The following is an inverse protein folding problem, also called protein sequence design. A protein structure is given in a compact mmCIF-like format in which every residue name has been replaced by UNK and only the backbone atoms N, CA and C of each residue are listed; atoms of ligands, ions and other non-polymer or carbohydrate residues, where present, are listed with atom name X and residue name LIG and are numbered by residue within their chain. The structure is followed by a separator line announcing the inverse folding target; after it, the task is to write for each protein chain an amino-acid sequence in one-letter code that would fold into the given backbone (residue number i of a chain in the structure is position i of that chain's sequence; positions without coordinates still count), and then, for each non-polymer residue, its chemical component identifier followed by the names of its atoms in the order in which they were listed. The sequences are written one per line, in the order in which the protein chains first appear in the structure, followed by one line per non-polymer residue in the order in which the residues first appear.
data_IF_814656818854
#
_entry.id   IF_814656818854
#
_cell.length_a   1.000
_cell.length_b   1.000
_cell.length_c   1.000
_cell.angle_alpha   90.00
_cell.angle_beta   90.00
_cell.angle_gamma   90.00
#
_symmetry.space_group_name_H-M   'P 1'
#
loop_
_entity.id
_entity.type
_entity.pdbx_description
1 polymer ?
#
# COMPACT_ATOMS: atom_id res chain seq x y z
N UNK A 1 18.77 0.67 29.28
CA UNK A 1 18.24 -0.86 29.48
C UNK A 1 18.23 -1.03 28.14
N UNK A 2 18.40 -2.75 28.13
CA UNK A 2 18.24 -3.70 27.48
C UNK A 2 19.47 -4.90 27.51
N UNK A 3 20.17 -5.27 28.42
CA UNK A 3 20.86 -6.31 28.95
C UNK A 3 21.55 -7.73 28.09
N UNK A 4 19.77 -7.67 27.33
CA UNK A 4 20.02 -8.91 26.15
C UNK A 4 19.82 -9.07 25.14
N UNK A 5 20.23 -7.98 24.20
CA UNK A 5 20.88 -7.73 22.97
C UNK A 5 22.23 -7.81 22.32
N UNK A 6 23.11 -7.58 23.91
CA UNK A 6 24.65 -8.33 23.36
C UNK A 6 25.13 -9.20 23.33
N UNK A 7 23.86 -10.15 23.27
CA UNK A 7 24.41 -11.60 23.08
C UNK A 7 24.20 -12.12 21.22
N UNK A 8 23.87 -11.06 20.37
CA UNK A 8 23.55 -11.60 18.87
C UNK A 8 24.91 -10.34 18.14
N UNK A 9 25.77 -11.11 17.16
CA UNK A 9 26.22 -10.14 16.71
C UNK A 9 25.73 -9.50 15.94
N UNK A 10 26.12 -7.85 15.49
CA UNK A 10 25.48 -7.07 14.73
C UNK A 10 24.91 -7.67 13.59
N UNK A 11 25.60 -8.69 12.86
CA UNK A 11 25.34 -9.05 11.56
C UNK A 11 24.19 -9.95 11.40
N UNK A 12 24.44 -10.98 12.47
CA UNK A 12 23.37 -11.76 13.07
C UNK A 12 21.83 -11.28 13.44
N UNK A 13 22.02 -9.60 14.30
CA UNK A 13 20.88 -9.51 14.32
C UNK A 13 19.87 -8.70 13.15
N UNK A 14 20.75 -8.15 12.22
CA UNK A 14 20.57 -7.61 10.89
C UNK A 14 19.75 -8.90 10.49
N UNK A 15 20.35 -10.33 9.87
CA UNK A 15 20.18 -10.78 9.19
C UNK A 15 18.43 -11.66 9.58
N UNK A 16 18.80 -11.81 11.16
CA UNK A 16 17.05 -12.19 11.22
C UNK A 16 16.33 -11.02 11.33
N UNK A 17 16.71 -9.70 11.51
CA UNK A 17 15.73 -8.60 11.29
C UNK A 17 15.68 -8.75 9.82
N UNK A 18 15.95 -9.05 8.73
CA UNK A 18 15.58 -8.88 7.74
C UNK A 18 15.03 -10.48 7.32
N UNK A 19 15.06 -11.47 7.99
CA UNK A 19 14.59 -12.50 7.81
C UNK A 19 13.03 -12.64 8.44
N UNK A 20 13.27 -12.10 9.86
CA UNK A 20 11.27 -11.54 10.38
C UNK A 20 10.68 -10.28 9.60
N UNK A 21 11.32 -9.62 9.08
CA UNK A 21 10.42 -8.56 7.98
C UNK A 21 9.70 -9.49 6.82
N UNK A 22 10.62 -9.82 5.97
CA UNK A 22 10.25 -11.00 4.86
C UNK A 22 8.71 -11.84 5.68
N UNK A 23 9.27 -12.39 6.97
CA UNK A 23 8.05 -13.47 6.99
C UNK A 23 6.78 -12.44 7.86
N UNK A 24 7.45 -11.53 7.94
CA UNK A 24 6.08 -10.21 8.41
C UNK A 24 4.96 -9.81 7.34
N UNK A 25 5.57 -9.65 5.98
CA UNK A 25 4.97 -9.80 4.70
C UNK A 25 4.28 -10.90 4.41
N UNK A 26 4.87 -12.12 4.84
CA UNK A 26 4.14 -13.13 3.85
C UNK A 26 3.03 -13.72 5.46
N UNK A 27 3.13 -13.04 6.19
CA UNK A 27 1.81 -13.08 6.67
C UNK A 27 0.52 -12.64 6.99
N UNK A 28 0.94 -11.60 6.29
CA UNK A 28 -0.19 -10.46 5.71
C UNK A 28 -1.29 -10.85 4.86
N UNK A 29 -0.79 -11.39 3.94
CA UNK A 29 -1.88 -12.11 3.00
C UNK A 29 -2.54 -13.08 3.35
N UNK A 30 -1.71 -14.57 4.49
CA UNK A 30 -2.38 -15.47 4.81
C UNK A 30 -3.62 -14.58 5.83
N UNK A 31 -3.57 -13.54 5.98
CA UNK A 31 -5.20 -13.28 6.81
C UNK A 31 -5.99 -13.14 6.05
N UNK A 32 -5.63 -12.38 4.73
CA UNK A 32 -6.37 -11.96 3.74
C UNK A 32 -7.47 -13.09 2.86
N UNK A 33 -6.06 -14.28 2.80
CA UNK A 33 -6.62 -15.72 2.25
C UNK A 33 -7.76 -16.22 3.21
N UNK A 34 -7.42 -16.08 4.39
CA UNK A 34 -8.44 -17.04 5.05
C UNK A 34 -9.91 -17.42 5.56
N UNK A 35 -10.79 -15.62 4.73
CA UNK A 35 -12.31 -15.81 5.18
C UNK A 35 -12.42 -16.39 3.34
N UNK A 36 -11.35 -16.73 2.26
CA UNK A 36 -11.80 -17.04 1.22
C UNK A 36 -11.25 -18.59 1.08
N UNK A 37 -10.76 -19.41 1.95
CA UNK A 37 -10.55 -20.88 2.00
C UNK A 37 -11.59 -21.72 2.74
N UNK A 38 -12.15 -22.65 1.80
CA UNK A 38 -13.36 -23.75 2.43
C UNK A 38 -12.70 -24.50 3.63
N UNK A 39 -12.29 -23.88 4.39
CA UNK A 39 -12.00 -25.17 5.58
C UNK A 39 -13.25 -25.79 6.44
N UNK A 40 -13.15 -26.69 6.93
CA UNK A 40 -14.25 -27.58 7.12
C UNK A 40 -13.82 -27.04 9.26
N UNK A 41 -13.97 -26.20 8.97
CA UNK A 41 -14.06 -25.31 10.96
C UNK A 41 -15.17 -24.31 10.99
N UNK A 42 -15.15 -23.65 11.91
CA UNK A 42 -16.52 -22.51 12.35
C UNK A 42 -15.84 -21.18 12.15
N UNK A 43 -16.70 -20.66 11.73
CA UNK A 43 -16.55 -19.25 11.48
C UNK A 43 -15.90 -18.28 12.39
N UNK A 44 -15.88 -18.57 14.21
CA UNK A 44 -15.40 -18.00 14.73
C UNK A 44 -13.82 -18.41 14.99
N UNK A 45 -13.77 -19.94 14.25
CA UNK A 45 -12.03 -20.24 14.35
C UNK A 45 -11.55 -19.76 13.49
N UNK A 46 -12.30 -19.24 12.27
CA UNK A 46 -11.20 -18.01 11.03
C UNK A 46 -10.98 -17.28 11.50
N UNK A 47 -12.06 -16.53 12.15
CA UNK A 47 -11.74 -15.19 12.65
C UNK A 47 -10.54 -15.47 13.69
N UNK A 48 -10.89 -16.04 14.73
CA UNK A 48 -9.15 -16.42 15.63
C UNK A 48 -8.15 -16.70 14.84
N UNK A 49 -7.95 -17.66 13.44
CA UNK A 49 -6.76 -17.54 12.85
C UNK A 49 -6.50 -16.33 12.40
N UNK A 50 -7.02 -15.33 12.17
CA UNK A 50 -7.07 -14.36 11.42
C UNK A 50 -6.49 -13.07 12.36
N UNK A 51 -7.02 -12.86 13.09
CA UNK A 51 -6.71 -12.60 14.65
C UNK A 51 -4.93 -12.81 15.16
N UNK A 52 -4.73 -14.44 14.93
CA UNK A 52 -3.48 -14.71 15.03
C UNK A 52 -2.51 -14.28 14.27
N UNK A 53 -2.28 -14.49 12.94
CA UNK A 53 -2.33 -14.04 11.72
C UNK A 53 -1.43 -12.85 11.45
N UNK A 54 -2.73 -11.77 12.24
CA UNK A 54 -2.47 -10.49 12.12
C UNK A 54 -1.35 -10.11 13.46
N UNK A 55 -1.70 -10.46 15.01
CA UNK A 55 -0.93 -10.51 15.95
C UNK A 55 0.62 -10.66 15.36
N UNK A 56 0.44 -12.02 14.98
CA UNK A 56 2.04 -12.27 14.64
C UNK A 56 2.89 -12.03 13.37
N UNK A 57 2.06 -11.11 12.42
CA UNK A 57 2.88 -9.82 11.38
C UNK A 57 3.25 -8.87 12.25
N UNK A 58 2.69 -8.59 13.19
CA UNK A 58 2.64 -7.11 14.19
C UNK A 58 3.77 -7.22 14.36
N UNK A 59 4.01 -8.44 15.33
CA UNK A 59 4.55 -8.93 16.46
C UNK A 59 6.47 -9.44 15.87
N UNK A 60 6.20 -10.03 14.87
CA UNK A 60 7.41 -9.80 13.63
C UNK A 60 7.93 -8.87 12.97
N UNK A 61 7.01 -8.31 12.82
CA UNK A 61 7.55 -6.85 12.19
C UNK A 61 7.87 -5.70 13.20
N UNK A 62 7.59 -5.53 14.19
CA UNK A 62 7.81 -4.82 15.09
C UNK A 62 9.41 -5.44 15.54
N UNK A 63 9.43 -6.55 16.05
CA UNK A 63 10.69 -6.85 16.26
C UNK A 63 11.74 -7.20 15.59
N UNK A 64 11.37 -7.16 14.25
CA UNK A 64 12.55 -6.92 13.05
C UNK A 64 13.30 -5.50 12.77
N UNK A 65 12.08 -4.20 13.25
CA UNK A 65 12.43 -2.90 12.71
C UNK A 65 13.47 -2.75 14.55
N UNK A 66 13.35 -3.46 15.41
CA UNK A 66 13.98 -3.64 17.03
C UNK A 66 15.02 -4.12 16.43
N UNK A 67 15.53 -5.36 15.62
CA UNK A 67 16.90 -5.72 15.22
C UNK A 67 17.10 -5.25 13.78
N UNK A 68 17.04 -4.57 13.18
CA UNK A 68 17.53 -3.89 12.17
C UNK A 68 18.08 -2.50 13.07
N UNK A 69 17.38 -1.80 13.76
CA UNK A 69 17.91 -0.98 14.49
C UNK A 69 17.46 0.29 13.92
N UNK A 70 18.18 1.68 14.87
CA UNK A 70 18.21 3.24 14.22
C UNK A 70 18.78 2.82 12.78
N UNK A 71 20.23 2.07 12.55
CA UNK A 71 20.65 2.20 11.46
C UNK A 71 19.87 2.02 10.17
N UNK A 72 19.13 0.80 10.10
CA UNK A 72 18.28 0.66 9.43
C UNK A 72 16.87 1.79 8.96
N UNK A 73 15.92 2.09 9.83
CA UNK A 73 15.77 3.16 10.03
C UNK A 73 16.36 4.46 9.31
N UNK A 74 17.44 5.04 9.54
CA UNK A 74 18.39 5.91 9.27
C UNK A 74 18.84 5.66 7.70
N UNK A 75 18.48 4.26 7.01
CA UNK A 75 18.92 4.10 5.68
C UNK A 75 17.55 4.37 5.30
N UNK A 76 16.11 3.79 5.67
CA UNK A 76 15.15 4.21 5.15
C UNK A 76 14.75 5.77 4.93
N UNK A 77 15.14 6.03 6.24
CA UNK A 77 14.58 7.59 6.37
C UNK A 77 15.97 8.31 5.57
N UNK A 78 16.82 7.52 4.89
CA UNK A 78 18.07 8.22 4.10
C UNK A 78 17.84 8.33 2.89
N UNK A 79 17.06 6.89 2.52
CA UNK A 79 16.49 7.10 1.21
C UNK A 79 15.18 8.02 0.73
N UNK A 80 14.30 8.55 1.64
CA UNK A 80 13.24 9.46 2.39
C UNK A 80 14.44 10.48 1.64
N UNK A 81 15.31 10.80 2.43
CA UNK A 81 15.81 12.43 2.81
C UNK A 81 16.72 12.27 1.46
N UNK A 82 17.55 11.34 1.20
CA UNK A 82 17.99 11.43 -0.18
C UNK A 82 17.39 11.51 -1.81
N UNK A 83 16.37 11.87 -1.81
CA UNK A 83 15.45 12.12 -2.23
C UNK A 83 15.52 13.48 -2.20
N UNK A 84 16.17 14.58 -3.13
CA UNK A 84 16.28 16.04 -3.06
C UNK A 84 14.79 16.85 -2.53
N UNK A 85 15.33 17.09 -1.04
CA UNK A 85 14.03 18.22 -0.07
C UNK A 85 12.73 18.89 -1.05
N UNK A 86 12.66 18.57 -2.07
CA UNK A 86 11.76 19.65 -2.61
C UNK A 86 10.49 18.17 -3.58
N UNK A 87 11.46 17.69 -4.35
CA UNK A 87 10.58 16.73 -4.74
C UNK A 87 9.97 15.54 -3.84
N UNK A 88 10.24 14.71 -3.00
CA UNK A 88 9.89 14.27 -1.88
C UNK A 88 8.64 14.59 -1.57
N UNK A 89 8.48 15.75 -1.21
CA UNK A 89 7.16 16.58 -0.54
C UNK A 89 6.77 16.62 -1.42
N UNK A 90 6.38 17.28 -2.65
CA UNK A 90 6.11 17.47 -3.81
C UNK A 90 5.30 15.92 -4.11
N UNK A 91 5.73 14.82 -4.22
CA UNK A 91 4.75 13.76 -4.53
C UNK A 91 4.14 13.43 -3.32
N UNK A 92 4.80 13.22 -2.12
CA UNK A 92 3.87 12.90 -1.15
C UNK A 92 2.36 13.87 -1.08
N UNK A 93 3.05 15.21 -1.14
CA UNK A 93 1.77 16.07 -1.37
C UNK A 93 0.78 16.17 -2.02
N UNK A 94 1.08 15.59 -3.29
CA UNK A 94 0.46 15.02 -4.62
C UNK A 94 -0.73 14.06 -4.18
N UNK A 95 0.20 12.89 -3.88
CA UNK A 95 -0.60 11.55 -3.06
C UNK A 95 -1.76 11.73 -2.48
N UNK A 96 -1.45 12.69 -1.45
CA UNK A 96 -2.13 12.65 -0.28
C UNK A 96 -3.26 13.51 -0.63
N UNK A 97 -3.01 14.79 -2.24
CA UNK A 97 -4.01 15.00 -2.43
C UNK A 97 -5.24 14.42 -3.34
N UNK A 98 -5.01 13.81 -4.24
CA UNK A 98 -5.59 12.89 -4.81
C UNK A 98 -6.09 11.58 -3.85
N UNK A 99 -5.24 11.17 -2.94
CA UNK A 99 -5.80 10.16 -2.38
C UNK A 99 -7.38 10.83 -1.25
N UNK A 100 -7.52 12.04 -1.16
CA UNK A 100 -8.24 13.23 -0.34
C UNK A 100 -9.75 13.42 -1.35
N UNK A 101 -9.09 13.54 -2.87
CA UNK A 101 -9.88 13.51 -3.91
C UNK A 101 -10.90 12.32 -4.26
N UNK A 102 -9.58 11.55 -4.23
CA UNK A 102 -10.46 10.41 -4.78
C UNK A 102 -11.57 9.97 -3.34
N UNK A 103 -11.41 9.99 -2.39
CA UNK A 103 -11.89 9.18 -0.83
C UNK A 103 -13.47 10.77 -1.11
N UNK A 104 -13.45 11.44 -1.49
CA UNK A 104 -14.84 12.34 -1.36
C UNK A 104 -15.68 12.10 -2.79
N UNK A 105 -14.55 11.65 -3.80
CA UNK A 105 -15.57 11.40 -5.43
C UNK A 105 -15.80 10.00 -4.80
N UNK A 106 -15.58 8.99 -4.40
CA UNK A 106 -16.03 7.70 -3.75
C UNK A 106 -17.32 7.99 -2.87
N UNK A 107 -16.89 8.68 -1.56
CA UNK A 107 -18.24 8.86 -1.08
C UNK A 107 -19.31 9.31 -1.72
N UNK A 108 -19.21 10.44 -2.44
CA UNK A 108 -20.06 11.26 -3.27
C UNK A 108 -20.86 10.45 -4.62
N UNK A 109 -19.66 9.83 -5.31
CA UNK A 109 -20.67 8.60 -6.59
C UNK A 109 -20.13 7.30 -6.65
N UNK A 110 -19.59 7.08 -5.56
CA UNK A 110 -19.03 5.58 -5.43
C UNK A 110 -20.52 4.31 -5.92
N UNK A 111 -21.68 4.74 -4.74
CA UNK A 111 -22.74 4.03 -4.86
C UNK A 111 -23.19 3.43 -6.71
N UNK A 112 -22.80 4.60 -7.31
CA UNK A 112 -22.97 4.69 -8.89
C UNK A 112 -22.41 3.51 -9.79
N UNK A 113 -21.03 3.83 -8.81
CA UNK A 113 -19.64 2.71 -9.30
C UNK A 113 -19.43 1.60 -8.80
N UNK A 114 -19.39 1.41 -7.42
CA UNK A 114 -19.33 -0.40 -7.02
C UNK A 114 -20.88 -0.73 -6.83
N UNK A 115 -21.42 -0.99 -7.61
CA UNK A 115 -22.51 -2.02 -7.87
C UNK A 115 -22.10 -3.61 -7.46
N UNK A 116 -22.07 -3.73 -6.49
CA UNK A 116 -21.86 -5.75 -6.67
C UNK A 116 -23.14 -6.58 -7.59
N UNK A 117 -22.68 -6.99 -8.54
CA UNK A 117 -23.06 -8.06 -9.69
C UNK A 117 -22.68 -7.06 -10.80
N UNK A 118 -22.64 -5.77 -10.95
CA UNK A 118 -22.65 -5.31 -12.30
C UNK A 118 -20.94 -5.30 -13.03
N UNK A 119 -21.20 -6.57 -13.68
CA UNK A 119 -19.33 -6.71 -14.74
C UNK A 119 -19.33 -5.93 -15.61
N UNK A 120 -20.38 -4.64 -16.12
CA UNK A 120 -19.64 -3.88 -16.52
C UNK A 120 -19.43 -2.15 -16.03
N UNK A 121 -19.97 -2.08 -15.01
CA UNK A 121 -19.02 -0.55 -14.02
C UNK A 121 -18.20 -1.30 -13.55
N UNK A 122 -17.84 -2.69 -12.99
CA UNK A 122 -16.87 -2.86 -12.36
C UNK A 122 -15.79 -3.06 -13.97
N UNK A 123 -15.79 -3.45 -14.85
CA UNK A 123 -14.88 -3.33 -16.09
C UNK A 123 -14.33 -1.80 -16.32
N UNK A 124 -15.51 -0.73 -16.51
CA UNK A 124 -15.30 0.36 -16.75
C UNK A 124 -14.39 0.91 -15.49
N UNK A 125 -14.75 0.84 -14.11
CA UNK A 125 -14.08 1.45 -13.33
C UNK A 125 -12.70 1.14 -13.11
N UNK A 126 -12.19 -0.54 -12.94
CA UNK A 126 -11.06 -0.49 -13.49
C UNK A 126 -10.32 -0.14 -14.48
N UNK A 127 -10.86 -0.25 -16.07
CA UNK A 127 -10.05 0.74 -17.07
C UNK A 127 -9.73 1.75 -17.28
N UNK A 128 -10.58 2.52 -16.15
CA UNK A 128 -10.80 3.86 -15.66
C UNK A 128 -9.23 4.01 -15.11
N UNK A 129 -9.12 3.47 -13.94
CA UNK A 129 -7.98 3.50 -13.57
C UNK A 129 -6.95 3.41 -14.35
N UNK A 130 -6.86 2.34 -14.66
CA UNK A 130 -5.79 1.90 -15.94
C UNK A 130 -4.88 3.04 -16.63
N UNK A 131 -6.52 4.08 -17.34
CA UNK A 131 -5.98 4.91 -17.61
C UNK A 131 -5.40 6.24 -17.26
N UNK A 132 -6.15 6.27 -16.13
CA UNK A 132 -6.38 8.16 -14.99
C UNK A 132 -4.71 8.34 -14.63
N UNK A 133 -4.34 6.99 -14.20
CA UNK A 133 -2.68 6.72 -13.07
C UNK A 133 -2.06 6.95 -14.21
N UNK A 134 -1.29 7.09 -15.13
CA UNK A 134 -0.63 7.21 -16.20
C UNK A 134 -0.77 8.31 -16.52
N UNK A 135 -1.99 9.01 -16.85
CA UNK A 135 -2.56 10.82 -16.78
C UNK A 135 -2.67 11.56 -15.79
N UNK A 136 -2.35 11.20 -14.54
CA UNK A 136 -2.22 11.99 -13.47
C UNK A 136 -0.37 11.72 -12.96
N UNK A 137 0.32 11.13 -13.62
CA UNK A 137 1.57 11.01 -12.81
C UNK A 137 2.69 10.86 -13.92
N UNK A 138 2.63 10.91 -15.38
CA UNK A 138 3.20 11.82 -16.34
C UNK A 138 3.07 12.85 -16.47
N UNK A 139 2.30 13.69 -16.50
CA UNK A 139 2.25 15.11 -16.17
C UNK A 139 2.97 15.15 -14.89
N UNK A 140 2.66 14.81 -13.76
CA UNK A 140 3.50 14.88 -12.75
C UNK A 140 4.97 14.98 -12.53
N UNK A 141 5.81 13.27 -13.25
CA UNK A 141 6.75 13.84 -13.18
C UNK A 141 7.24 14.24 -14.37
N UNK A 142 6.98 14.82 -15.37
CA UNK A 142 7.18 16.36 -16.77
C UNK A 142 7.18 17.37 -15.66
N UNK A 143 6.38 17.59 -15.23
CA UNK A 143 6.47 18.91 -14.11
C UNK A 143 7.39 19.25 -13.20
N UNK A 144 7.93 18.26 -12.73
CA UNK A 144 9.13 17.76 -11.70
C UNK A 144 10.73 17.63 -12.49
N UNK A 145 10.71 17.33 -13.92
CA UNK A 145 11.63 17.40 -14.68
C UNK A 145 12.42 16.32 -13.75
N UNK A 146 11.41 14.09 -13.54
CA UNK A 146 12.07 13.77 -12.96
C UNK A 146 12.66 12.71 -13.67
N UNK A 147 14.27 12.52 -13.82
CA UNK A 147 14.65 11.82 -14.09
C UNK A 147 14.19 10.47 -14.23
N UNK A 148 14.61 9.57 -14.72
CA UNK A 148 14.13 8.00 -15.60
C UNK A 148 14.18 7.28 -14.39
N UNK A 149 15.68 6.98 -13.82
CA UNK A 149 15.76 6.32 -13.01
C UNK A 149 15.71 6.89 -11.43
N UNK A 150 14.78 8.45 -11.39
CA UNK A 150 14.03 8.30 -10.41
C UNK A 150 12.45 8.49 -9.83
N UNK A 151 12.37 8.13 -11.40
CA UNK A 151 10.36 7.84 -11.24
C UNK A 151 9.71 6.93 -10.65
N UNK A 152 10.70 5.39 -10.62
CA UNK A 152 10.26 4.81 -9.55
C UNK A 152 9.98 5.40 -8.16
N UNK A 153 10.83 5.92 -7.80
CA UNK A 153 11.21 6.59 -6.47
C UNK A 153 9.64 7.70 -6.32
N UNK A 154 9.68 8.26 -7.40
CA UNK A 154 8.36 9.42 -7.26
C UNK A 154 6.94 8.82 -6.98
N UNK A 155 7.10 7.21 -8.05
CA UNK A 155 5.43 6.89 -7.92
C UNK A 155 5.41 6.23 -6.59
N UNK A 156 6.61 5.82 -6.01
CA UNK A 156 6.54 5.25 -4.20
C UNK A 156 6.21 6.15 -3.76
N UNK A 157 7.01 7.60 -3.67
CA UNK A 157 6.35 8.83 -2.57
C UNK A 157 5.12 9.55 -3.16
N UNK A 158 4.56 9.08 -3.98
CA UNK A 158 3.42 9.38 -4.52
C UNK A 158 2.09 8.37 -3.55
N UNK A 159 2.31 7.39 -4.02
CA UNK A 159 1.69 6.16 -3.56
C UNK A 159 1.85 6.15 -2.08
N UNK A 160 2.34 6.39 -1.39
CA UNK A 160 2.70 6.24 0.31
C UNK A 160 1.61 6.17 1.13
N UNK A 161 1.71 7.79 0.71
CA UNK A 161 0.58 8.55 1.79
C UNK A 161 -1.08 8.17 1.53
N UNK A 162 -1.46 7.58 0.19
CA UNK A 162 -2.64 7.24 -0.02
C UNK A 162 -2.69 5.81 0.43
N UNK A 163 -1.89 5.04 0.16
CA UNK A 163 -2.00 3.20 0.93
C UNK A 163 -1.86 3.07 2.59
N UNK A 164 -1.23 4.26 2.93
CA UNK A 164 -1.23 4.27 4.38
C UNK A 164 -2.76 4.59 4.99
N UNK A 165 -3.65 5.96 4.47
CA UNK A 165 -4.58 6.90 4.65
C UNK A 165 -5.65 5.65 4.26
N UNK A 166 -5.43 5.10 3.39
CA UNK A 166 -6.23 3.93 2.93
C UNK A 166 -6.56 2.49 3.71
N UNK A 167 -5.61 2.48 4.35
CA UNK A 167 -5.89 1.50 5.15
C UNK A 167 -6.67 1.84 6.66
N UNK A 168 -7.17 3.23 6.37
CA UNK A 168 -8.04 3.62 7.71
C UNK A 168 -9.38 3.24 6.87
N UNK A 169 -9.59 4.32 5.26
CA UNK A 169 -10.62 4.01 4.52
C UNK A 169 -11.22 2.45 4.32
N UNK A 170 -10.54 1.27 4.46
CA UNK A 170 -11.23 0.14 4.33
C UNK A 170 -11.47 -0.57 5.67
N UNK A 171 -10.37 -0.46 6.47
CA UNK A 171 -11.04 -0.69 8.30
C UNK A 171 -12.40 -0.12 8.48
N UNK A 172 -12.78 1.05 8.41
CA UNK A 172 -13.74 1.63 8.88
C UNK A 172 -14.52 2.31 7.58
N UNK A 173 -14.88 1.38 6.48
CA UNK A 173 -15.25 1.15 5.17
C UNK A 173 -16.90 1.82 5.60
N UNK A 174 -17.85 1.58 6.12
CA UNK A 174 -19.01 1.53 6.43
C UNK A 174 -19.08 3.07 6.86
N UNK A 175 -18.17 3.58 7.94
CA UNK A 175 -18.03 4.83 8.09
C UNK A 175 -17.65 6.10 7.93
N UNK A 176 -16.81 5.81 6.43
CA UNK A 176 -16.25 6.19 5.80
C UNK A 176 -16.75 6.65 4.79
N UNK A 177 -17.59 5.50 3.91
CA UNK A 177 -18.53 5.34 3.20
C UNK A 177 -19.91 4.53 3.00
N UNK A 178 -21.08 5.01 3.83
CA UNK A 178 -22.26 4.82 4.27
C UNK A 178 -23.24 4.72 3.27
N UNK A 179 -23.08 5.27 2.46
CA UNK A 179 -23.85 5.16 0.75
C UNK A 179 -23.29 3.92 -0.14
N UNK A 180 -22.33 3.31 0.47
CA UNK A 180 -21.52 2.28 -0.62
C UNK A 180 -22.35 0.77 0.67
N UNK A 181 -22.93 0.09 -0.29
CA UNK A 181 -23.21 -1.71 0.07
C UNK A 181 -21.84 -2.29 0.72
N UNK A 182 -22.18 -2.64 2.10
CA UNK A 182 -21.14 -4.03 2.59
C UNK A 182 -20.72 -4.71 1.87
N UNK A 183 -21.18 -5.49 1.11
CA UNK A 183 -20.53 -6.00 0.38
C UNK A 183 -19.80 -5.28 -1.28
N UNK A 184 -19.66 -4.42 -1.41
CA UNK A 184 -18.68 -3.75 -2.42
C UNK A 184 -17.29 -3.48 -1.52
N UNK A 185 -17.21 -3.64 -0.36
CA UNK A 185 -15.66 -3.17 0.06
C UNK A 185 -14.64 -3.73 -0.41
N UNK A 186 -14.64 -5.10 -0.43
CA UNK A 186 -13.87 -5.79 -1.27
C UNK A 186 -13.72 -5.60 -2.55
N UNK A 187 -14.40 -5.36 -3.41
CA UNK A 187 -14.32 -4.66 -4.76
C UNK A 187 -13.89 -3.18 -4.78
N UNK A 188 -13.56 -2.41 -4.04
CA UNK A 188 -13.22 -1.32 -3.64
C UNK A 188 -11.96 -1.73 -3.18
N UNK A 189 -11.34 -2.57 -2.01
CA UNK A 189 -10.38 -2.53 -2.04
C UNK A 189 -9.28 -3.22 -2.92
N UNK A 190 -9.94 -4.23 -4.15
CA UNK A 190 -9.22 -4.87 -4.82
C UNK A 190 -9.16 -3.38 -5.88
N UNK A 191 -10.05 -2.79 -6.23
CA UNK A 191 -9.82 -1.19 -7.07
C UNK A 191 -8.74 -0.60 -6.69
N UNK A 192 -8.08 -0.57 -5.42
CA UNK A 192 -7.44 0.18 -4.37
C UNK A 192 -6.39 0.14 -5.14
N UNK A 193 -5.92 -1.12 -4.84
CA UNK A 193 -4.72 -1.88 -4.97
C UNK A 193 -4.52 -1.99 -6.75
N UNK A 194 -5.80 -2.35 -7.56
CA UNK A 194 -5.23 -2.03 -8.77
C UNK A 194 -4.83 -0.45 -8.98
N UNK A 195 -5.28 0.63 -9.15
CA UNK A 195 -4.98 1.97 -8.99
C UNK A 195 -3.57 2.12 -8.39
N UNK A 196 -3.30 1.79 -6.95
CA UNK A 196 -1.94 2.07 -6.78
C UNK A 196 -0.66 0.92 -7.76
N UNK A 197 -0.50 -0.66 -7.98
CA UNK A 197 0.03 -1.47 -8.95
C UNK A 197 -0.14 -0.87 -10.31
N UNK A 198 -1.17 0.07 -10.75
CA UNK A 198 -0.85 0.94 -12.33
C UNK A 198 -0.14 1.74 -12.05
N UNK A 199 -0.48 2.94 -10.85
CA UNK A 199 0.41 3.76 -10.56
C UNK A 199 2.06 3.44 -10.68
N UNK A 200 2.16 2.83 -9.83
CA UNK A 200 3.22 2.42 -9.60
C UNK A 200 4.34 1.75 -10.90
N UNK A 201 3.97 1.18 -11.77
CA UNK A 201 4.54 0.62 -13.23
C UNK A 201 4.36 1.62 -13.61
N UNK A 202 3.82 3.00 -13.72
CA UNK A 202 4.14 4.25 -14.30
C UNK A 202 5.88 4.28 -14.65
N UNK A 203 6.49 4.81 -13.16
CA UNK A 203 7.41 4.43 -12.99
C UNK A 203 8.55 3.70 -13.52
N UNK A 204 8.17 2.38 -13.93
CA UNK A 204 9.47 1.37 -14.56
C UNK A 204 8.93 1.44 -16.01
N UNK A 205 8.38 2.11 -16.65
CA UNK A 205 7.87 2.83 -18.11
C UNK A 205 8.96 3.93 -18.68
N UNK A 206 10.21 3.14 -18.98
CA UNK A 206 11.46 3.92 -19.42
C UNK A 206 10.61 4.84 -20.73
N UNK A 207 11.37 6.02 -21.24
CA UNK A 207 10.44 6.71 -22.27
C UNK A 207 11.51 5.61 -23.10
N UNK A 208 11.21 5.11 -24.22
CA UNK A 208 11.84 4.69 -25.56
C UNK A 208 11.97 6.08 -26.01
N UNK A 209 13.39 6.39 -26.50
CA UNK A 209 13.38 7.57 -27.51
C UNK A 209 12.87 7.16 -28.85
N UNK A 210 11.54 7.81 -29.03
CA UNK A 210 10.93 7.44 -30.24
C UNK A 210 11.19 8.70 -30.98
N UNK A 211 12.77 7.97 -31.54
CA UNK A 211 13.03 8.79 -32.90
C UNK A 211 13.87 10.16 -32.74
#
# INVERSE_FOLDING_TARGET
MNHWLDHFSPQTARKVGIALLILSFLTWPMALVVPFVPLPVSDVFKAGAIAAFLMFGEVTFASSLLLLGRNFLKEVMAFVKVTGSQSATFFMGAGFVVWLLATIFVRLAGQYIFVPGDTGLIVLAFAGLTVLMPLLLYPLYRFKNVDEDEQVKAAVLFALPGMVLDAGTVLFFQDVYPNLSPDASVLFAAWLFWGYAVGLLTGFVRKQELW
#
